data_IF_288681587405
#
_entry.id   IF_288681587405
#
_cell.length_a   1.000
_cell.length_b   1.000
_cell.length_c   1.000
_cell.angle_alpha   90.00
_cell.angle_beta   90.00
_cell.angle_gamma   90.00
#
_symmetry.space_group_name_H-M   'P 1'
#
loop_
_entity.id
_entity.type
_entity.pdbx_description
1 polymer ?
#
# COMPACT_ATOMS: atom_id res chain seq x y z
N UNK A 1 -4.99 10.57 -23.38
CA UNK A 1 -4.69 9.58 -23.60
C UNK A 1 -3.17 9.73 -23.54
N UNK A 2 -2.60 8.89 -22.74
CA UNK A 2 -1.01 8.93 -22.40
C UNK A 2 -0.68 7.49 -23.60
N UNK A 3 -0.49 7.93 -25.18
CA UNK A 3 0.18 6.78 -25.51
C UNK A 3 1.14 6.53 -25.64
N UNK A 4 1.83 5.49 -24.58
CA UNK A 4 3.54 5.48 -24.88
C UNK A 4 3.90 5.08 -26.03
N UNK A 5 3.46 5.38 -27.67
CA UNK A 5 3.96 5.50 -29.16
C UNK A 5 5.64 5.23 -28.80
N UNK A 6 6.14 5.56 -27.97
CA UNK A 6 7.75 5.37 -27.78
C UNK A 6 7.89 3.75 -27.57
N UNK A 7 8.29 2.69 -28.45
CA UNK A 7 8.82 1.40 -28.21
C UNK A 7 9.99 1.46 -27.55
N UNK A 8 10.51 2.27 -27.12
CA UNK A 8 11.56 2.28 -26.17
C UNK A 8 11.55 2.53 -24.56
N UNK A 9 10.46 3.67 -24.36
CA UNK A 9 9.81 3.44 -23.28
C UNK A 9 9.46 2.78 -22.81
N UNK A 10 8.46 1.62 -23.27
CA UNK A 10 7.62 0.60 -23.11
C UNK A 10 8.92 -0.92 -22.81
N UNK A 11 9.84 -0.97 -23.56
CA UNK A 11 10.40 -1.83 -23.51
C UNK A 11 11.70 -1.23 -22.10
N UNK A 12 11.90 -0.33 -21.96
CA UNK A 12 12.76 0.05 -20.53
C UNK A 12 11.38 -0.05 -19.67
N UNK A 13 10.69 0.09 -19.53
CA UNK A 13 9.66 -0.09 -18.59
C UNK A 13 9.56 -1.20 -18.34
N UNK A 14 9.44 -2.38 -19.52
CA UNK A 14 9.57 -4.04 -18.95
C UNK A 14 10.59 -4.28 -18.46
N UNK A 15 11.91 -3.34 -19.01
CA UNK A 15 13.18 -4.55 -18.53
C UNK A 15 13.26 -3.47 -16.97
N UNK A 16 13.14 -2.74 -16.93
CA UNK A 16 13.06 -2.28 -15.43
C UNK A 16 11.91 -3.15 -14.37
N UNK A 17 10.91 -3.13 -14.71
CA UNK A 17 10.08 -4.14 -13.93
C UNK A 17 10.36 -5.27 -13.82
N UNK A 18 11.26 -6.13 -15.07
CA UNK A 18 11.14 -7.37 -14.72
C UNK A 18 12.80 -7.57 -13.93
N UNK A 19 13.43 -6.60 -14.07
CA UNK A 19 15.03 -6.48 -12.92
C UNK A 19 14.83 -6.45 -11.71
N UNK A 20 13.17 -5.20 -11.35
CA UNK A 20 12.67 -5.11 -9.75
C UNK A 20 12.15 -6.44 -9.43
N UNK A 21 11.14 -7.29 -10.07
CA UNK A 21 10.84 -8.80 -9.71
C UNK A 21 11.81 -9.48 -9.24
N UNK A 22 12.55 -8.94 -10.17
CA UNK A 22 13.75 -10.47 -10.10
C UNK A 22 15.02 -9.91 -8.91
N UNK A 23 14.87 -8.80 -8.38
CA UNK A 23 16.06 -8.23 -7.52
C UNK A 23 14.92 -8.44 -6.38
N UNK A 24 13.68 -8.58 -6.01
CA UNK A 24 13.10 -8.92 -5.22
C UNK A 24 12.94 -10.46 -4.90
N UNK A 25 13.07 -10.99 -5.56
CA UNK A 25 12.42 -12.80 -5.81
C UNK A 25 14.00 -13.30 -4.91
N UNK A 26 15.33 -12.13 -5.56
CA UNK A 26 16.54 -12.27 -4.65
C UNK A 26 16.60 -12.55 -3.45
N UNK A 27 16.38 -11.15 -2.95
CA UNK A 27 16.78 -10.77 -1.90
C UNK A 27 15.57 -11.81 -1.07
N UNK A 28 14.12 -12.50 -1.54
CA UNK A 28 13.68 -13.16 -1.04
C UNK A 28 14.48 -14.52 -0.11
N UNK A 29 14.77 -14.74 -1.37
CA UNK A 29 15.53 -16.29 -1.64
C UNK A 29 17.51 -16.68 -1.23
N UNK A 30 17.78 -15.37 -0.23
CA UNK A 30 19.32 -15.04 -0.26
C UNK A 30 19.99 -16.09 0.40
N UNK A 31 19.30 -16.57 1.05
CA UNK A 31 19.73 -17.88 1.84
C UNK A 31 19.84 -19.06 0.93
N UNK A 32 20.10 -18.94 -0.63
CA UNK A 32 20.95 -20.23 -1.43
C UNK A 32 21.83 -19.60 -2.45
N UNK A 33 22.59 -19.81 -2.51
CA UNK A 33 23.42 -19.02 -3.12
C UNK A 33 23.75 -19.85 -4.57
N UNK A 34 23.74 -19.11 -5.66
CA UNK A 34 23.45 -19.18 -7.04
C UNK A 34 22.94 -20.13 -7.65
N UNK A 35 21.81 -20.41 -7.55
CA UNK A 35 21.37 -21.57 -8.33
C UNK A 35 21.32 -21.54 -9.70
N UNK A 36 21.47 -22.39 -10.27
CA UNK A 36 20.91 -22.54 -12.11
C UNK A 36 19.97 -22.04 -12.13
N UNK A 37 18.84 -21.73 -11.49
CA UNK A 37 17.76 -21.53 -11.78
C UNK A 37 17.87 -20.23 -11.92
N UNK A 38 18.82 -19.00 -11.22
CA UNK A 38 18.87 -17.83 -11.19
C UNK A 38 18.13 -17.03 -13.08
N UNK A 39 19.21 -17.44 -13.81
CA UNK A 39 18.73 -16.86 -15.55
C UNK A 39 16.98 -17.48 -15.85
N UNK A 40 16.60 -18.89 -15.46
CA UNK A 40 15.36 -19.57 -15.47
C UNK A 40 14.55 -18.33 -14.77
N UNK A 41 14.43 -17.36 -13.69
CA UNK A 41 13.42 -17.17 -13.42
C UNK A 41 14.23 -15.40 -13.46
N UNK A 42 14.62 -14.74 -13.85
CA UNK A 42 14.59 -13.71 -14.88
C UNK A 42 13.96 -13.97 -16.29
N UNK A 43 14.31 -15.00 -16.80
CA UNK A 43 13.34 -14.99 -17.71
C UNK A 43 12.00 -15.17 -17.60
N UNK A 44 11.28 -16.14 -17.00
CA UNK A 44 10.20 -15.82 -16.22
C UNK A 44 9.09 -15.00 -15.84
N UNK A 45 10.59 -14.15 -15.30
CA UNK A 45 9.90 -12.92 -14.60
C UNK A 45 9.61 -11.93 -16.37
N UNK A 46 10.68 -11.99 -17.15
CA UNK A 46 10.56 -11.21 -18.09
C UNK A 46 9.26 -11.66 -19.67
N UNK A 47 9.09 -12.95 -19.71
CA UNK A 47 8.05 -13.13 -20.14
C UNK A 47 6.43 -12.91 -18.89
N UNK A 48 6.38 -13.49 -17.89
CA UNK A 48 5.18 -12.89 -17.38
C UNK A 48 5.30 -10.93 -17.23
N UNK A 49 6.18 -10.31 -17.37
CA UNK A 49 5.90 -9.09 -17.57
C UNK A 49 5.28 -8.68 -18.57
N UNK A 50 5.85 -9.03 -20.39
CA UNK A 50 5.82 -9.05 -21.20
C UNK A 50 4.37 -9.32 -21.39
N UNK A 51 3.74 -11.03 -20.83
CA UNK A 51 2.37 -11.53 -21.41
C UNK A 51 1.28 -10.18 -20.81
N UNK A 52 1.89 -9.97 -19.10
CA UNK A 52 1.06 -8.81 -18.35
C UNK A 52 0.50 -7.57 -19.08
N UNK A 53 1.96 -7.13 -19.80
CA UNK A 53 1.74 -5.45 -20.62
C UNK A 53 1.25 -5.59 -21.23
N UNK A 54 1.56 -6.51 -22.16
CA UNK A 54 0.56 -6.99 -23.50
C UNK A 54 -0.92 -7.36 -23.33
N UNK A 55 -1.40 -7.83 -22.38
CA UNK A 55 -2.92 -8.14 -21.59
C UNK A 55 -3.32 -6.74 -21.36
N UNK A 56 -2.97 -5.89 -20.43
CA UNK A 56 -3.11 -4.57 -20.11
C UNK A 56 -3.28 -3.86 -21.40
N UNK A 57 -2.60 -3.90 -22.53
CA UNK A 57 -3.02 -2.87 -23.29
C UNK A 57 -4.30 -3.23 -24.24
N UNK A 58 -4.51 -4.79 -23.98
CA UNK A 58 -5.79 -4.92 -25.04
C UNK A 58 -7.07 -4.60 -24.33
N UNK A 59 -6.82 -4.18 -22.80
CA UNK A 59 -8.44 -3.77 -21.94
C UNK A 59 -8.28 -2.28 -22.15
N UNK A 60 -9.31 -2.22 -22.88
CA UNK A 60 -9.41 -0.75 -23.36
C UNK A 60 -10.56 -0.77 -21.89
N UNK A 61 -9.88 0.63 -21.22
CA UNK A 61 -10.73 0.88 -20.12
C UNK A 61 -11.01 2.02 -20.73
N UNK A 62 -12.03 2.32 -21.36
CA UNK A 62 -12.59 3.83 -21.62
C UNK A 62 -12.84 5.09 -20.24
N UNK A 63 -11.50 5.29 -19.78
CA UNK A 63 -10.93 6.45 -18.77
C UNK A 63 -11.83 7.72 -19.40
N UNK A 64 -12.82 8.32 -19.02
CA UNK A 64 -13.28 9.21 -19.11
C UNK A 64 -13.01 10.44 -19.02
N UNK A 65 -12.97 11.34 -20.09
CA UNK A 65 -11.52 12.10 -20.43
C UNK A 65 -12.07 13.61 -19.43
N UNK A 66 -13.31 13.68 -19.01
CA UNK A 66 -13.92 14.33 -17.38
C UNK A 66 -14.06 13.56 -16.21
N UNK A 67 -13.58 13.96 -15.07
CA UNK A 67 -14.04 12.88 -14.16
C UNK A 67 -15.27 13.52 -13.56
N UNK A 68 -16.46 12.23 -13.16
CA UNK A 68 -17.21 12.76 -12.50
C UNK A 68 -17.56 12.87 -10.96
N UNK A 69 -18.63 13.74 -10.79
CA UNK A 69 -18.90 13.71 -8.92
C UNK A 69 -18.35 12.80 -8.51
N UNK A 70 -18.03 13.39 -7.03
CA UNK A 70 -17.74 11.76 -6.02
C UNK A 70 -19.07 11.23 -5.99
N UNK A 71 -19.41 9.78 -5.77
CA UNK A 71 -20.52 9.11 -5.32
C UNK A 71 -20.06 8.75 -4.06
N UNK A 72 -20.52 9.39 -2.78
CA UNK A 72 -20.72 8.54 -1.90
C UNK A 72 -21.65 7.88 -1.13
N UNK A 73 -22.82 7.46 -1.84
CA UNK A 73 -24.20 6.98 -2.02
C UNK A 73 -23.10 5.40 -2.11
N UNK A 74 -22.30 5.30 -3.35
CA UNK A 74 -21.12 4.67 -3.43
C UNK A 74 -20.68 4.04 -2.71
N UNK A 75 -19.31 5.14 -2.57
CA UNK A 75 -18.69 4.74 -1.30
C UNK A 75 -19.13 3.92 -0.48
N UNK A 76 -20.44 4.66 1.06
CA UNK A 76 -21.31 3.83 1.54
C UNK A 76 -21.67 2.47 1.08
N UNK A 77 -21.90 2.14 0.03
CA UNK A 77 -22.30 0.33 -0.36
C UNK A 77 -20.87 -0.11 -0.81
N UNK A 78 -19.90 0.44 -1.16
CA UNK A 78 -18.47 -0.54 -1.27
C UNK A 78 -17.82 -0.91 0.27
N UNK A 79 -18.07 0.51 0.87
CA UNK A 79 -17.66 0.34 2.39
C UNK A 79 -18.59 -0.75 3.12
N UNK A 80 -19.72 -0.86 2.85
CA UNK A 80 -20.79 -1.32 3.95
C UNK A 80 -20.04 -3.04 3.21
N UNK A 81 -20.35 -3.07 1.98
CA UNK A 81 -19.86 -4.63 1.31
C UNK A 81 -18.73 -4.83 2.05
N UNK A 82 -17.45 -4.41 2.10
CA UNK A 82 -16.16 -5.38 2.48
C UNK A 82 -16.15 -5.12 4.08
N UNK A 83 -17.11 -4.38 4.58
CA UNK A 83 -17.36 -4.42 6.39
C UNK A 83 -18.48 -5.81 6.76
N UNK A 84 -19.29 -6.45 6.10
CA UNK A 84 -19.80 -7.48 5.78
C UNK A 84 -19.04 -8.89 5.92
N UNK A 85 -18.29 -8.21 4.71
CA UNK A 85 -17.47 -9.47 3.75
C UNK A 85 -16.40 -9.75 5.02
N UNK A 86 -15.52 -8.70 5.36
CA UNK A 86 -14.93 -8.98 6.46
C UNK A 86 -15.16 -9.48 7.45
N UNK A 87 -16.09 -8.76 7.85
CA UNK A 87 -16.91 -9.33 8.97
C UNK A 87 -17.36 -10.65 9.55
N UNK A 88 -17.46 -11.75 8.43
CA UNK A 88 -17.46 -12.84 8.61
C UNK A 88 -16.29 -13.61 8.94
N UNK A 89 -15.05 -13.08 8.40
CA UNK A 89 -14.00 -13.63 8.52
C UNK A 89 -13.56 -13.55 10.43
N UNK A 90 -14.05 -11.79 10.58
CA UNK A 90 -14.04 -11.62 11.81
C UNK A 90 -14.89 -12.48 13.06
N UNK A 91 -15.61 -12.31 12.85
CA UNK A 91 -16.39 -13.73 13.64
C UNK A 91 -15.45 -14.94 13.29
N UNK A 92 -15.13 -15.39 12.42
CA UNK A 92 -15.05 -16.56 12.42
C UNK A 92 -13.55 -17.03 12.93
N UNK A 93 -12.77 -15.89 13.58
CA UNK A 93 -11.82 -15.82 13.73
C UNK A 93 -11.70 -14.84 15.04
N UNK A 94 -12.43 -15.09 16.07
CA UNK A 94 -12.73 -14.16 17.03
C UNK A 94 -11.97 -14.66 18.14
N UNK A 95 -11.57 -13.64 18.89
CA UNK A 95 -11.39 -12.34 19.14
C UNK A 95 -9.95 -11.51 18.40
N UNK A 96 -10.23 -12.49 17.32
CA UNK A 96 -8.50 -12.24 15.81
C UNK A 96 -7.94 -12.88 15.60
N UNK A 97 -7.58 -13.43 14.54
CA UNK A 97 -6.48 -13.78 13.95
C UNK A 97 -4.83 -13.06 14.62
N UNK A 98 -3.83 -13.92 15.16
CA UNK A 98 -3.23 -13.39 16.16
C UNK A 98 -1.94 -14.08 15.48
N UNK A 99 -1.01 -13.22 14.58
CA UNK A 99 0.13 -14.55 14.99
C UNK A 99 1.45 -13.85 15.54
N UNK A 100 2.88 -14.46 15.46
CA UNK A 100 3.48 -14.46 16.37
C UNK A 100 4.18 -12.76 16.44
N UNK A 101 3.83 -12.17 15.51
CA UNK A 101 4.49 -10.53 15.09
C UNK A 101 3.33 -9.49 15.93
N UNK A 102 2.24 -9.96 15.64
CA UNK A 102 1.09 -8.86 16.60
C UNK A 102 1.02 -9.64 17.76
N UNK A 103 1.18 -10.60 18.23
CA UNK A 103 1.52 -11.14 19.77
C UNK A 103 2.65 -10.17 20.66
N UNK A 104 4.08 -9.86 19.92
CA UNK A 104 5.22 -9.24 20.05
C UNK A 104 4.86 -8.31 20.25
N UNK A 105 4.17 -7.55 18.92
CA UNK A 105 3.65 -5.94 19.06
C UNK A 105 2.32 -5.53 19.95
N UNK A 106 1.83 -6.72 20.45
CA UNK A 106 0.86 -6.66 21.29
C UNK A 106 1.41 -6.29 23.01
N UNK A 107 2.33 -7.37 23.08
CA UNK A 107 3.29 -7.44 24.27
C UNK A 107 3.91 -5.57 24.45
N UNK A 108 4.53 -4.90 23.20
CA UNK A 108 4.68 -4.07 23.69
C UNK A 108 3.62 -2.63 23.91
N UNK A 109 3.04 -2.84 23.27
CA UNK A 109 1.49 -2.28 23.76
C UNK A 109 1.12 -2.33 25.40
N UNK A 110 1.43 -3.63 25.87
CA UNK A 110 0.87 -3.61 27.24
C UNK A 110 2.08 -2.70 27.92
N UNK A 111 3.06 -3.22 27.86
CA UNK A 111 4.71 -3.34 29.20
C UNK A 111 4.81 -1.50 28.23
N UNK A 112 4.72 -0.88 27.65
CA UNK A 112 5.18 0.47 26.76
C UNK A 112 6.46 0.75 26.32
N UNK A 113 7.25 -0.73 26.54
CA UNK A 113 8.59 -0.82 25.77
C UNK A 113 8.60 -1.41 24.29
N UNK A 114 9.28 -0.28 23.37
CA UNK A 114 8.81 -0.45 21.73
C UNK A 114 10.17 -0.90 21.64
N UNK A 115 10.49 -1.59 20.78
CA UNK A 115 11.59 -2.27 19.75
C UNK A 115 11.23 -2.26 18.62
N UNK A 116 12.72 -1.61 17.73
CA UNK A 116 12.30 -1.52 16.19
C UNK A 116 12.55 -2.98 15.62
N UNK A 117 12.04 -4.09 16.06
CA UNK A 117 12.28 -5.69 15.54
C UNK A 117 10.97 -5.49 14.40
N UNK A 118 9.90 -5.14 15.18
CA UNK A 118 8.75 -4.26 14.11
C UNK A 118 8.29 -3.26 14.11
N UNK A 119 7.90 -2.82 13.22
CA UNK A 119 7.42 -1.19 12.96
C UNK A 119 6.75 -0.75 14.05
N UNK A 120 7.52 0.58 15.00
CA UNK A 120 7.16 0.93 16.13
C UNK A 120 5.44 1.69 15.57
N UNK A 121 5.84 2.36 14.54
CA UNK A 121 4.54 3.13 13.85
C UNK A 121 3.51 2.17 13.90
N UNK A 122 3.13 1.04 13.27
CA UNK A 122 2.34 -0.10 13.12
C UNK A 122 1.77 0.01 14.76
N UNK A 123 2.63 -0.31 15.55
CA UNK A 123 2.40 -1.11 16.83
C UNK A 123 1.92 0.61 17.54
N UNK A 124 2.45 1.79 17.34
CA UNK A 124 1.63 3.01 17.67
C UNK A 124 -0.05 3.00 17.24
N UNK A 125 0.17 2.98 16.33
CA UNK A 125 -0.94 3.63 15.65
C UNK A 125 -2.48 2.88 15.16
N UNK A 126 -1.80 1.14 15.16
CA UNK A 126 -2.63 0.48 14.83
C UNK A 126 -3.53 -0.85 16.13
N UNK A 127 -2.41 -0.35 17.17
CA UNK A 127 -2.59 -1.15 18.40
C UNK A 127 -2.77 -0.43 19.76
N UNK A 128 -1.75 0.28 20.06
CA UNK A 128 -1.90 1.05 20.89
C UNK A 128 -2.79 2.19 21.18
N UNK A 129 -3.07 3.03 20.34
CA UNK A 129 -4.23 4.05 19.53
C UNK A 129 -5.46 3.77 20.20
N UNK A 130 -5.76 2.74 19.38
CA UNK A 130 -7.44 1.49 19.71
C UNK A 130 -7.38 1.47 21.13
N UNK A 131 -6.26 0.72 21.78
CA UNK A 131 -6.05 -0.15 23.04
C UNK A 131 -6.33 1.14 24.20
N UNK A 132 -6.25 2.33 24.22
CA UNK A 132 -6.58 3.28 24.84
C UNK A 132 -8.01 3.60 24.95
N UNK A 133 -8.61 3.13 24.21
CA UNK A 133 -10.45 3.14 23.97
C UNK A 133 -10.63 2.14 24.39
N UNK A 134 -10.55 0.88 23.81
CA UNK A 134 -10.67 -0.34 24.38
C UNK A 134 -9.40 -1.63 24.41
N UNK A 135 -9.06 -1.78 25.57
CA UNK A 135 -7.75 -2.64 25.32
C UNK A 135 -8.20 -4.22 24.86
N UNK A 136 -8.27 -4.87 24.56
CA UNK A 136 -8.65 -5.90 23.89
C UNK A 136 -8.31 -5.83 22.11
N UNK A 137 -7.71 -7.03 22.01
CA UNK A 137 -7.22 -7.16 20.80
C UNK A 137 -8.52 -7.40 19.38
N UNK A 138 -9.87 -7.82 20.11
CA UNK A 138 -11.07 -8.13 19.35
C UNK A 138 -11.01 -6.64 18.51
N UNK A 139 -10.93 -5.27 19.84
CA UNK A 139 -11.34 -4.05 19.15
C UNK A 139 -9.71 -3.19 18.87
N UNK A 140 -9.02 -3.55 18.59
CA UNK A 140 -8.03 -3.69 17.60
C UNK A 140 -8.04 -4.20 16.10
N UNK A 141 -8.03 -5.41 16.12
CA UNK A 141 -8.64 -6.15 14.64
C UNK A 141 -9.76 -5.29 14.08
N UNK A 142 -10.66 -5.00 15.07
CA UNK A 142 -12.10 -4.37 14.19
C UNK A 142 -11.32 -2.87 13.70
N UNK A 143 -11.22 -2.42 14.52
CA UNK A 143 -10.54 -1.11 13.83
C UNK A 143 -9.17 -0.85 12.46
N UNK A 144 -8.61 -1.84 12.50
CA UNK A 144 -8.11 -2.22 11.32
C UNK A 144 -8.67 -3.06 10.07
N UNK A 145 -9.65 -3.17 10.70
CA UNK A 145 -11.05 -3.83 10.04
C UNK A 145 -11.65 -2.35 9.02
N UNK A 146 -12.21 -1.73 9.72
CA UNK A 146 -12.63 -0.61 9.43
C UNK A 146 -11.68 0.79 9.15
N UNK A 147 -10.28 0.75 8.85
CA UNK A 147 -9.12 1.19 7.91
C UNK A 147 -9.10 0.64 6.74
N UNK A 148 -8.77 -0.91 6.80
CA UNK A 148 -8.76 -1.35 5.33
C UNK A 148 -10.15 -1.17 4.75
N UNK A 149 -11.19 -1.10 4.91
CA UNK A 149 -13.07 -0.60 4.44
C UNK A 149 -12.97 0.46 3.96
N UNK A 150 -12.34 1.21 4.60
CA UNK A 150 -12.23 2.84 4.50
C UNK A 150 -11.30 3.05 3.11
N UNK A 151 -10.06 2.53 2.98
CA UNK A 151 -8.94 2.52 2.04
C UNK A 151 -9.55 1.62 0.48
N UNK A 152 -10.26 0.58 0.55
CA UNK A 152 -11.35 0.44 -0.37
C UNK A 152 -12.41 0.73 -0.95
N UNK A 153 -13.16 1.67 -0.16
CA UNK A 153 -14.31 2.20 -0.24
C UNK A 153 -13.59 4.06 -1.08
N UNK A 154 -12.38 4.43 -0.80
CA UNK A 154 -11.38 5.41 -1.59
C UNK A 154 -11.46 4.81 -2.82
N UNK A 155 -10.65 3.82 -2.71
CA UNK A 155 -10.46 3.50 -4.03
C UNK A 155 -11.43 3.16 -5.19
N UNK A 156 -12.50 2.62 -4.70
CA UNK A 156 -14.11 2.48 -5.13
C UNK A 156 -14.40 3.78 -6.05
N UNK A 157 -14.72 4.55 -5.04
CA UNK A 157 -14.59 5.88 -5.53
C UNK A 157 -14.15 6.71 -6.64
N UNK A 158 -12.64 6.65 -6.20
CA UNK A 158 -11.59 6.97 -7.67
C UNK A 158 -11.97 6.28 -8.83
N UNK A 159 -12.04 5.07 -8.58
CA UNK A 159 -11.99 4.17 -9.65
C UNK A 159 -13.49 4.58 -10.80
N UNK A 160 -14.34 4.47 -10.00
CA UNK A 160 -15.64 5.29 -10.17
C UNK A 160 -16.16 6.83 -10.72
N UNK A 161 -15.35 7.60 -10.42
CA UNK A 161 -14.58 8.87 -10.61
C UNK A 161 -14.31 9.04 -11.75
N UNK A 162 -13.46 8.37 -12.11
CA UNK A 162 -13.11 8.57 -13.77
C UNK A 162 -13.50 6.94 -14.62
N UNK A 163 -14.46 6.55 -14.37
CA UNK A 163 -15.75 6.34 -15.37
C UNK A 163 -16.06 4.90 -15.40
N UNK A 164 -15.09 4.04 -14.49
CA UNK A 164 -15.48 2.79 -14.56
C UNK A 164 -16.98 2.70 -13.76
N UNK A 165 -17.55 1.75 -14.39
CA UNK A 165 -18.76 1.12 -14.20
C UNK A 165 -18.87 0.88 -13.07
N UNK A 166 -19.75 0.95 -12.16
CA UNK A 166 -19.96 0.19 -10.70
C UNK A 166 -19.76 -1.14 -10.32
N UNK A 167 -20.81 -2.05 -11.79
CA UNK A 167 -20.35 -3.46 -11.20
C UNK A 167 -19.00 -4.02 -11.55
N UNK A 168 -18.06 -3.48 -12.22
CA UNK A 168 -17.04 -4.12 -12.22
C UNK A 168 -15.99 -3.85 -10.75
N UNK A 169 -16.40 -2.53 -10.08
CA UNK A 169 -15.86 -2.51 -9.02
C UNK A 169 -16.43 -3.25 -7.85
N UNK A 170 -17.56 -3.37 -8.28
CA UNK A 170 -18.40 -4.77 -6.88
C UNK A 170 -17.56 -6.02 -7.25
N UNK A 171 -17.67 -6.52 -8.52
CA UNK A 171 -17.12 -7.63 -8.66
C UNK A 171 -15.93 -8.01 -8.37
N UNK A 172 -14.62 -7.04 -8.67
CA UNK A 172 -13.54 -6.96 -8.49
C UNK A 172 -13.55 -6.88 -6.37
N UNK A 173 -14.42 -6.03 -6.31
CA UNK A 173 -14.54 -6.24 -4.69
C UNK A 173 -14.52 -7.55 -3.89
N UNK A 174 -15.87 -8.05 -4.54
CA UNK A 174 -16.20 -9.30 -4.08
C UNK A 174 -15.16 -10.23 -4.37
N UNK A 175 -14.64 -10.53 -5.56
CA UNK A 175 -13.15 -11.60 -5.86
C UNK A 175 -12.15 -11.50 -5.00
N UNK A 176 -12.29 -9.98 -4.18
CA UNK A 176 -10.80 -10.35 -3.74
C UNK A 176 -11.20 -10.24 -2.19
N UNK A 177 -12.23 -10.07 -1.27
CA UNK A 177 -12.27 -10.26 -0.68
C UNK A 177 -12.98 -11.85 -0.18
N UNK A 178 -14.15 -12.58 -0.94
CA UNK A 178 -14.01 -13.80 -0.93
C UNK A 178 -12.97 -14.76 -1.22
N UNK A 179 -11.62 -14.66 -1.68
CA UNK A 179 -10.61 -15.77 -1.35
C UNK A 179 -10.65 -15.75 -0.11
N UNK A 180 -10.58 -16.80 0.28
CA UNK A 180 -10.35 -17.15 1.78
C UNK A 180 -8.85 -16.25 2.34
N UNK A 181 -7.73 -16.72 1.57
CA UNK A 181 -6.25 -15.83 2.19
C UNK A 181 -6.49 -14.72 2.48
N UNK A 182 -7.30 -13.82 1.16
CA UNK A 182 -7.41 -12.62 1.29
C UNK A 182 -8.48 -12.28 2.63
N UNK A 183 -8.90 -12.24 2.91
CA UNK A 183 -10.31 -11.80 3.89
C UNK A 183 -9.59 -12.35 5.33
N UNK A 184 -9.16 -13.60 5.49
CA UNK A 184 -8.58 -14.16 6.58
C UNK A 184 -7.33 -12.68 6.98
N UNK A 185 -6.49 -12.65 6.04
CA UNK A 185 -5.32 -12.10 6.09
C UNK A 185 -5.73 -10.32 6.57
N UNK A 186 -7.01 -9.99 6.04
CA UNK A 186 -7.22 -8.47 6.02
C UNK A 186 -8.19 -8.11 7.63
N UNK A 187 -8.46 -9.32 7.80
CA UNK A 187 -9.15 -9.22 8.68
C UNK A 187 -7.75 -9.44 10.54
N UNK A 188 -7.01 -9.58 10.15
CA UNK A 188 -5.57 -9.65 11.14
C UNK A 188 -5.60 -8.44 11.63
N UNK A 189 -4.85 -7.91 12.70
CA UNK A 189 -4.42 -6.98 13.12
C UNK A 189 -2.61 -7.26 13.08
N UNK A 190 -2.22 -7.19 11.80
CA UNK A 190 -0.97 -7.22 11.19
C UNK A 190 -0.16 -6.20 10.61
N UNK A 191 1.21 -6.17 10.78
CA UNK A 191 1.96 -4.63 10.12
C UNK A 191 1.27 -5.20 8.56
N UNK A 192 1.22 -6.31 7.68
CA UNK A 192 1.12 -6.00 6.10
C UNK A 192 -0.12 -6.13 5.83
N UNK A 193 -1.22 -6.11 7.01
CA UNK A 193 -2.52 -5.68 6.28
C UNK A 193 -2.54 -3.95 6.38
N UNK A 194 -1.83 -3.48 7.50
CA UNK A 194 -1.74 -2.22 7.68
C UNK A 194 -0.85 -1.44 6.58
N UNK A 195 0.27 -2.28 5.61
CA UNK A 195 0.79 -1.91 4.54
C UNK A 195 -0.01 -1.56 3.49
N UNK A 196 -0.90 -3.16 3.35
CA UNK A 196 -2.57 -2.93 2.29
C UNK A 196 -3.21 -2.11 2.37
N UNK A 197 -3.24 -1.69 3.66
CA UNK A 197 -4.34 0.17 3.60
C UNK A 197 -3.44 1.05 3.01
N UNK A 198 -2.34 1.52 2.52
CA UNK A 198 -1.57 2.43 2.10
C UNK A 198 -1.67 2.26 1.19
N UNK A 199 -1.17 0.65 0.22
CA UNK A 199 -0.74 0.34 -1.05
C UNK A 199 -2.14 0.84 -1.64
N UNK A 200 -3.16 0.25 -1.21
CA UNK A 200 -4.64 0.93 -1.68
C UNK A 200 -4.82 1.85 -1.53
N UNK A 201 -4.31 2.96 -1.14
CA UNK A 201 -4.90 4.28 -0.56
C UNK A 201 -3.55 5.21 -1.91
N UNK A 202 -2.51 4.64 -1.70
CA UNK A 202 -1.16 5.23 -2.87
C UNK A 202 -1.97 4.76 -4.16
N UNK A 203 -2.53 3.63 -4.78
CA UNK A 203 -3.30 3.30 -5.86
C UNK A 203 -4.11 3.95 -6.30
N UNK A 204 -4.99 4.01 -5.59
CA UNK A 204 -5.90 5.48 -5.63
C UNK A 204 -5.64 6.78 -6.15
N UNK A 205 -4.55 7.36 -5.20
CA UNK A 205 -3.87 8.24 -5.43
C UNK A 205 -3.29 8.38 -6.91
N UNK A 206 -2.46 7.32 -7.32
CA UNK A 206 -1.95 7.09 -8.45
C UNK A 206 -2.95 7.33 -9.77
N UNK A 207 -4.47 6.43 -9.60
CA UNK A 207 -4.83 6.80 -10.55
C UNK A 207 -5.38 8.07 -10.62
N UNK A 208 -5.74 8.77 -9.34
CA UNK A 208 -6.07 10.47 -9.92
C UNK A 208 -4.50 11.14 -10.69
N UNK A 209 -3.77 10.85 -10.43
CA UNK A 209 -2.80 11.64 -10.90
C UNK A 209 -2.15 11.27 -12.19
N UNK A 210 -2.67 10.08 -12.66
CA UNK A 210 -2.38 9.23 -14.02
C UNK A 210 -3.73 9.71 -14.54
N UNK A 211 -5.07 9.45 -14.50
CA UNK A 211 -6.34 9.94 -15.45
C UNK A 211 -6.09 11.47 -15.37
N UNK A 212 -5.88 12.34 -14.21
CA UNK A 212 -5.66 13.82 -14.65
C UNK A 212 -4.88 14.36 -15.38
N UNK A 213 -3.54 13.33 -15.54
CA UNK A 213 -2.22 13.86 -16.01
C UNK A 213 -1.43 14.77 -15.29
N UNK A 214 -1.81 14.25 -13.90
CA UNK A 214 -0.51 15.25 -13.06
C UNK A 214 -1.16 16.59 -12.65
N UNK A 215 -2.69 16.98 -12.98
CA UNK A 215 -3.32 18.07 -12.68
C UNK A 215 -3.36 17.92 -10.81
N UNK A 216 -3.96 16.29 -10.49
CA UNK A 216 -4.10 16.52 -9.20
C UNK A 216 -2.75 16.55 -8.72
N UNK A 217 -2.18 16.28 -8.94
CA UNK A 217 -0.76 16.61 -7.85
C UNK A 217 -0.45 17.97 -7.85
N UNK A 218 -0.95 19.01 -8.73
CA UNK A 218 -0.80 20.40 -8.86
C UNK A 218 -1.40 21.22 -7.69
N UNK A 219 -1.84 20.76 -6.40
CA UNK A 219 -2.22 21.41 -5.23
C UNK A 219 -1.07 20.59 -3.89
N UNK A 220 -1.04 21.44 -2.66
CA UNK A 220 -0.34 21.29 -2.05
C UNK A 220 -0.98 20.40 -0.95
N UNK A 221 -2.50 20.52 -0.93
CA UNK A 221 -3.10 19.47 0.20
C UNK A 221 -2.74 18.03 -0.47
N UNK A 222 -2.70 17.75 -1.82
CA UNK A 222 -2.68 16.58 -1.85
C UNK A 222 -1.15 15.93 -2.33
N UNK A 223 -0.02 17.04 -2.49
CA UNK A 223 1.50 16.89 -1.78
C UNK A 223 1.28 15.96 -0.25
N UNK A 224 0.50 16.95 0.33
CA UNK A 224 0.47 16.71 1.73
C UNK A 224 0.22 14.95 1.70
N UNK A 225 -1.08 14.83 1.04
CA UNK A 225 -1.93 13.30 1.19
C UNK A 225 -0.64 12.48 0.51
N UNK A 226 0.04 12.54 -0.22
CA UNK A 226 0.51 11.44 -1.01
C UNK A 226 1.39 11.37 -0.18
N UNK A 227 2.35 12.66 0.11
CA UNK A 227 3.65 12.31 0.88
C UNK A 227 3.26 11.47 2.49
N UNK A 228 2.19 11.45 3.49
CA UNK A 228 1.41 11.51 4.81
C UNK A 228 1.37 9.42 3.68
N UNK A 229 0.78 9.51 3.17
CA UNK A 229 0.17 7.86 2.66
C UNK A 229 1.55 7.24 2.35
N UNK A 230 3.10 8.00 1.71
CA UNK A 230 3.76 7.07 1.17
C UNK A 230 4.81 6.72 2.48
N UNK A 231 4.74 7.71 3.35
CA UNK A 231 5.79 7.36 5.07
C UNK A 231 5.03 6.34 5.52
N UNK A 232 3.64 6.19 5.42
CA UNK A 232 3.17 5.33 6.03
C UNK A 232 2.95 4.04 5.35
N UNK A 233 3.40 3.95 4.13
CA UNK A 233 3.59 2.54 3.66
C UNK A 233 4.65 2.42 3.90
N UNK A 234 5.84 3.13 3.91
CA UNK A 234 7.03 2.77 4.37
C UNK A 234 7.31 2.52 5.72
N UNK A 235 6.52 3.10 6.56
CA UNK A 235 6.45 2.76 8.07
C UNK A 235 6.08 1.91 8.85
N UNK A 236 5.31 1.00 7.76
CA UNK A 236 4.44 -0.02 8.25
C UNK A 236 5.20 -1.27 7.85
N UNK A 237 6.16 -1.13 6.99
CA UNK A 237 7.04 -2.56 6.80
C UNK A 237 8.76 -1.64 6.68
N UNK A 238 9.48 -2.46 7.36
CA UNK A 238 11.16 -2.07 7.20
C UNK A 238 11.34 -1.77 6.00
N UNK A 239 10.96 -2.80 4.60
CA UNK A 239 10.98 -3.24 3.01
C UNK A 239 10.18 -2.20 2.03
N UNK A 240 9.41 -1.18 3.35
CA UNK A 240 8.08 -0.47 2.25
C UNK A 240 8.74 0.72 1.57
N UNK A 241 9.81 0.80 1.51
CA UNK A 241 11.25 1.80 0.81
C UNK A 241 11.21 1.07 -0.47
N UNK A 242 11.03 -0.17 -0.73
CA UNK A 242 11.09 -0.96 -2.20
C UNK A 242 9.92 -0.64 -2.76
N UNK A 243 8.95 -0.02 -2.11
CA UNK A 243 7.61 0.11 -3.14
C UNK A 243 7.47 1.64 -3.02
N UNK A 244 7.93 2.10 -2.28
CA UNK A 244 7.35 3.37 -2.23
C UNK A 244 8.51 4.79 -3.07
N UNK A 245 9.40 3.89 -2.90
CA UNK A 245 10.99 4.78 -3.51
C UNK A 245 10.76 4.68 -4.98
N UNK A 246 10.64 3.07 -5.50
CA UNK A 246 10.78 3.04 -7.56
C UNK A 246 8.97 4.23 -7.90
N UNK A 247 7.87 4.01 -6.73
CA UNK A 247 7.03 4.90 -7.54
C UNK A 247 7.02 6.20 -6.98
N UNK A 248 7.82 7.02 -6.33
CA UNK A 248 8.60 8.39 -6.29
C UNK A 248 8.70 8.76 -7.52
N UNK A 249 10.12 7.77 -7.58
CA UNK A 249 11.09 8.00 -8.55
C UNK A 249 10.54 7.82 -10.13
N UNK A 250 9.39 7.11 -10.61
CA UNK A 250 8.00 7.25 -11.89
C UNK A 250 7.47 8.52 -11.27
N UNK A 251 6.87 8.98 -10.52
CA UNK A 251 6.49 10.43 -10.56
C UNK A 251 6.78 11.43 -10.91
N UNK A 252 8.15 11.21 -10.31
CA UNK A 252 9.50 12.61 -10.50
C UNK A 252 9.52 12.38 -11.95
N UNK A 253 9.72 11.40 -12.30
CA UNK A 253 10.10 10.89 -14.17
C UNK A 253 8.95 11.55 -14.63
N UNK A 254 7.94 10.95 -14.53
CA UNK A 254 6.68 11.38 -15.92
C UNK A 254 5.98 12.58 -15.44
N UNK A 255 6.19 12.69 -13.89
CA UNK A 255 5.33 14.41 -14.05
C UNK A 255 5.81 15.33 -13.48
N UNK A 256 7.42 15.30 -14.29
CA UNK A 256 8.64 16.43 -14.02
C UNK A 256 7.92 17.55 -14.77
N UNK A 257 7.75 17.79 -16.15
CA UNK A 257 7.70 18.93 -16.78
C UNK A 257 6.20 19.54 -16.49
N UNK A 258 5.15 18.86 -15.98
CA UNK A 258 4.10 19.17 -15.59
C UNK A 258 3.70 19.90 -13.95
N UNK A 259 4.45 19.43 -13.13
CA UNK A 259 4.16 19.41 -12.06
C UNK A 259 5.96 19.13 -10.87
N UNK A 260 6.90 19.57 -11.34
CA UNK A 260 7.70 19.89 -11.14
C UNK A 260 7.96 20.16 -9.89
N UNK A 261 7.23 21.54 -9.34
CA UNK A 261 7.94 21.82 -7.50
C UNK A 261 6.97 21.38 -7.00
N UNK A 262 5.51 20.46 -7.48
CA UNK A 262 4.92 19.33 -6.53
C UNK A 262 5.31 18.18 -6.07
N UNK A 263 6.11 17.90 -7.08
CA UNK A 263 7.20 16.78 -7.58
C UNK A 263 8.06 16.64 -6.03
N UNK A 264 8.84 17.65 -6.69
CA UNK A 264 9.74 18.03 -5.38
C UNK A 264 9.49 18.33 -3.90
N UNK A 265 8.23 18.82 -3.64
CA UNK A 265 7.44 19.19 -2.70
C UNK A 265 6.87 17.74 -1.98
N UNK A 266 6.89 16.74 -2.48
CA UNK A 266 6.73 15.66 -2.31
C UNK A 266 7.55 14.46 -1.74
N UNK A 267 8.42 14.82 -2.40
CA UNK A 267 9.57 14.08 -2.42
C UNK A 267 10.67 14.34 -0.85
N UNK A 268 10.86 15.52 -0.81
CA UNK A 268 10.99 16.37 0.33
C UNK A 268 10.54 16.37 1.55
N UNK A 269 8.94 16.33 1.46
CA UNK A 269 8.26 16.40 2.75
C UNK A 269 8.05 14.60 2.92
N UNK A 270 8.19 13.50 2.04
CA UNK A 270 8.52 12.30 2.27
C UNK A 270 9.84 11.91 3.57
N UNK A 271 10.80 12.55 3.01
CA UNK A 271 12.50 12.64 3.18
C UNK A 271 11.75 13.31 4.75
N UNK A 272 11.66 14.62 4.93
CA UNK A 272 11.57 15.15 6.32
C UNK A 272 10.54 14.29 7.12
N UNK A 273 9.49 13.95 6.98
CA UNK A 273 8.70 12.94 7.74
C UNK A 273 9.25 11.91 8.23
N UNK A 274 9.54 11.05 7.44
CA UNK A 274 10.67 9.28 7.30
C UNK A 274 12.10 10.21 8.54
N UNK A 275 12.36 11.50 8.12
CA UNK A 275 13.60 11.39 8.75
C UNK A 275 12.96 11.54 10.22
N UNK A 276 12.35 13.02 10.66
CA UNK A 276 11.57 13.33 11.81
C UNK A 276 11.41 11.88 12.39
N UNK A 277 10.58 11.19 11.89
CA UNK A 277 9.49 9.88 13.02
C UNK A 277 10.73 9.22 13.38
N UNK A 278 12.06 8.16 11.92
CA UNK A 278 12.46 7.70 12.64
C UNK A 278 13.93 7.90 13.78
N UNK A 279 14.20 9.14 13.78
CA UNK A 279 15.30 10.35 14.25
C UNK A 279 14.66 10.33 15.41
N UNK A 280 14.30 12.23 15.88
CA UNK A 280 13.31 12.51 16.90
C UNK A 280 12.24 11.84 17.56
N UNK A 281 11.48 11.43 16.68
CA UNK A 281 10.23 10.95 17.84
C UNK A 281 11.02 9.73 17.94
N UNK A 282 11.56 8.85 17.69
CA UNK A 282 11.55 7.41 18.45
C UNK A 282 12.76 7.51 19.69
N UNK A 283 13.68 8.53 19.36
CA UNK A 283 14.39 9.04 20.27
C UNK A 283 13.42 9.62 21.51
N UNK A 284 12.19 10.45 21.38
CA UNK A 284 11.62 10.64 22.72
C UNK A 284 10.75 9.85 23.21
N UNK A 285 10.59 8.39 22.45
CA UNK A 285 9.44 7.24 22.83
C UNK A 285 10.75 6.51 23.33
N UNK A 286 11.70 6.31 23.48
CA UNK A 286 13.21 5.75 23.87
C UNK A 286 12.78 3.86 22.88
N UNK A 287 12.77 4.61 21.99
CA UNK A 287 12.66 2.90 20.77
C UNK A 287 14.08 2.25 21.22
N UNK A 288 14.11 0.84 21.94
CA UNK A 288 15.20 0.23 21.69
C UNK A 288 15.53 0.05 19.80
N UNK A 289 17.05 -0.05 19.41
CA UNK A 289 17.12 -0.92 18.88
C UNK A 289 17.09 -2.42 18.67
N UNK A 290 17.14 -3.38 17.75
CA UNK A 290 16.92 -4.87 18.11
C UNK A 290 18.53 -4.78 18.45
N UNK A 291 19.58 -4.49 17.94
CA UNK A 291 21.17 -5.13 18.59
C UNK A 291 21.16 -4.55 20.07
N UNK A 292 20.00 -4.34 20.88
CA UNK A 292 20.68 -3.93 22.32
C UNK A 292 19.65 -5.02 22.86
N UNK A 293 18.41 -5.63 22.16
CA UNK A 293 17.86 -6.84 22.94
C UNK A 293 18.53 -8.03 22.33
N UNK A 294 19.27 -8.30 21.70
CA UNK A 294 20.24 -9.48 21.59
C UNK A 294 21.56 -9.30 22.45
N UNK A 295 21.85 -8.86 23.33
CA UNK A 295 22.64 -8.56 24.17
C UNK A 295 21.98 -8.62 25.71
#
# INVERSE_FOLDING_TARGET
MITVENKWLDLLGKCILTLYLYLISYFYTLSYPWSWSAPLRLIGFGILVHVACEALKKIRITIRSEASKWSWRFGAAVFGISMILLGVYYVAFYPGGIIIDSFNQWYQVQTGVYVDWHPVVHTLLFMKLPSLICNSLAFVNFVQMLWISLAIMYLGMVMKHWGIRRKYVIIALLLALTVPASGMVLSFCWKDTALTIFVIVLAAQMIEIICSDGEWLCKWSHVLELASASVMAMLMRHNGILLVGPMLFFLVLFFWKKAKKFCIGTVLLFMVLVVGIKGPFYRLIHVQSHSQVSA
#
